data_IF_138688577987
#
_entry.id   IF_138688577987
#
_cell.length_a   1.000
_cell.length_b   1.000
_cell.length_c   1.000
_cell.angle_alpha   90.00
_cell.angle_beta   90.00
_cell.angle_gamma   90.00
#
_symmetry.space_group_name_H-M   'P 1'
#
loop_
_entity.id
_entity.type
_entity.pdbx_description
1 polymer ?
#
# COMPACT_ATOMS: atom_id res chain seq x y z
N UNK A 1 -9.95 -16.39 -32.41
CA UNK A 1 -9.26 -14.57 -31.56
C UNK A 1 -9.87 -14.70 -30.12
N UNK A 2 -8.93 -14.98 -29.45
CA UNK A 2 -9.39 -14.36 -28.09
C UNK A 2 -9.91 -13.17 -27.96
N UNK A 3 -11.29 -12.83 -26.93
CA UNK A 3 -11.90 -11.80 -27.05
C UNK A 3 -11.21 -11.25 -25.49
N UNK A 4 -10.09 -10.40 -26.26
CA UNK A 4 -9.27 -9.53 -24.72
C UNK A 4 -9.94 -8.06 -24.73
N UNK A 5 -9.78 -7.14 -24.15
CA UNK A 5 -9.38 -5.58 -24.48
C UNK A 5 -7.46 -5.44 -24.56
N UNK A 6 -7.26 -5.34 -25.78
CA UNK A 6 -5.64 -4.67 -25.88
C UNK A 6 -5.82 -3.74 -25.25
N UNK A 7 -4.77 -3.82 -24.25
CA UNK A 7 -4.32 -2.84 -23.22
C UNK A 7 -2.69 -2.10 -24.19
N UNK A 8 -3.11 -1.25 -24.17
CA UNK A 8 -1.70 0.02 -25.32
C UNK A 8 -1.08 1.03 -24.85
N UNK A 9 -1.69 1.33 -23.35
CA UNK A 9 -1.47 2.37 -22.95
C UNK A 9 0.15 2.80 -22.61
N UNK A 10 1.04 3.72 -22.60
CA UNK A 10 2.35 4.10 -22.55
C UNK A 10 2.17 4.88 -21.04
N UNK A 11 3.24 4.98 -20.25
CA UNK A 11 3.60 5.52 -18.66
C UNK A 11 3.50 6.82 -19.32
N UNK A 12 4.38 6.98 -20.24
CA UNK A 12 5.34 8.18 -20.85
C UNK A 12 4.26 9.26 -21.00
N UNK A 13 4.57 10.55 -19.96
CA UNK A 13 3.40 11.71 -20.38
C UNK A 13 4.34 12.41 -21.59
N UNK A 14 5.28 12.58 -21.95
CA UNK A 14 6.01 13.35 -23.03
C UNK A 14 6.96 12.24 -23.74
N UNK A 15 7.21 11.82 -25.04
CA UNK A 15 7.66 10.74 -26.02
C UNK A 15 8.98 10.91 -25.77
N UNK A 16 9.75 10.00 -25.52
CA UNK A 16 11.21 9.98 -25.34
C UNK A 16 11.77 10.07 -23.64
N UNK A 17 10.74 10.77 -22.72
CA UNK A 17 11.02 10.86 -21.24
C UNK A 17 10.61 9.82 -20.32
N UNK A 18 11.50 9.05 -19.98
CA UNK A 18 10.91 8.11 -18.75
C UNK A 18 10.57 8.72 -17.62
N UNK A 19 10.84 9.74 -17.70
CA UNK A 19 9.98 10.55 -16.10
C UNK A 19 9.87 12.31 -16.11
N UNK A 20 8.87 12.88 -16.03
CA UNK A 20 7.50 12.42 -15.16
C UNK A 20 6.95 11.12 -16.13
N UNK A 21 6.28 10.14 -15.23
CA UNK A 21 5.49 9.41 -16.19
C UNK A 21 3.88 9.02 -15.46
N UNK A 22 2.84 8.66 -16.30
CA UNK A 22 1.88 8.53 -15.43
C UNK A 22 1.35 7.48 -14.35
N UNK A 23 2.64 6.85 -14.02
CA UNK A 23 2.56 5.62 -12.90
C UNK A 23 2.90 7.21 -11.67
N UNK A 24 3.75 7.49 -11.53
CA UNK A 24 4.78 8.58 -10.57
C UNK A 24 2.96 9.78 -10.52
N UNK A 25 2.68 10.23 -11.80
CA UNK A 25 1.60 10.94 -11.56
C UNK A 25 0.60 10.29 -10.78
N UNK A 26 -0.08 9.09 -11.35
CA UNK A 26 -0.94 8.44 -10.23
C UNK A 26 -0.49 8.43 -8.49
N UNK A 27 0.70 7.78 -8.07
CA UNK A 27 1.24 7.60 -7.25
C UNK A 27 1.14 9.44 -6.30
N UNK A 28 1.84 9.83 -7.00
CA UNK A 28 1.44 11.84 -6.58
C UNK A 28 0.14 12.14 -5.91
N UNK A 29 -0.68 11.78 -6.87
CA UNK A 29 -2.55 11.81 -6.95
C UNK A 29 -2.32 11.08 -5.90
N UNK A 30 -2.40 9.85 -5.17
CA UNK A 30 -3.00 9.11 -4.12
C UNK A 30 -2.34 9.81 -3.11
N UNK A 31 -1.35 9.86 -3.01
CA UNK A 31 -1.10 10.48 -1.70
C UNK A 31 -1.03 12.28 -1.42
N UNK A 32 -1.58 12.62 -2.82
CA UNK A 32 -2.34 14.08 -2.56
C UNK A 32 -3.89 14.07 -2.33
N UNK A 33 -4.54 13.20 -2.42
CA UNK A 33 -5.78 12.53 -2.09
C UNK A 33 -6.08 12.40 -0.86
N UNK A 34 -5.08 11.47 -0.39
CA UNK A 34 -4.49 11.13 1.07
C UNK A 34 -4.35 12.65 1.80
N UNK A 35 -3.61 13.24 1.74
CA UNK A 35 -3.24 14.42 2.58
C UNK A 35 -5.05 15.35 2.73
N UNK A 36 -5.28 15.63 1.90
CA UNK A 36 -6.73 15.95 1.65
C UNK A 36 -8.13 15.36 2.76
N UNK A 37 -8.00 14.43 2.12
CA UNK A 37 -8.64 13.13 2.82
C UNK A 37 -8.47 13.22 4.82
N UNK A 38 -6.98 13.44 5.24
CA UNK A 38 -6.98 13.14 6.56
C UNK A 38 -7.01 15.21 6.86
N UNK A 39 -6.54 16.29 6.50
CA UNK A 39 -6.86 16.99 6.49
C UNK A 39 -8.24 17.08 6.54
N UNK A 40 -8.89 17.21 6.16
CA UNK A 40 -10.68 17.38 5.89
C UNK A 40 -11.36 16.60 7.37
N UNK A 41 -10.76 15.47 7.40
CA UNK A 41 -11.20 14.30 9.16
C UNK A 41 -10.42 15.70 10.65
N UNK A 42 -9.09 16.26 10.14
CA UNK A 42 -8.88 16.90 11.39
C UNK A 42 -9.31 18.38 11.40
N UNK A 43 -9.80 19.17 10.20
CA UNK A 43 -10.53 20.14 10.36
C UNK A 43 -12.20 19.47 11.11
N UNK A 44 -12.62 18.54 10.65
CA UNK A 44 -14.13 17.81 11.49
C UNK A 44 -13.86 18.20 12.93
N UNK A 45 -12.55 18.32 12.93
CA UNK A 45 -12.51 17.52 15.01
C UNK A 45 -11.95 18.45 15.34
N UNK A 46 -11.96 19.78 14.94
CA UNK A 46 -11.44 20.89 15.40
C UNK A 46 -9.87 20.98 15.50
N UNK A 47 -8.97 20.17 14.89
CA UNK A 47 -7.51 19.94 15.18
C UNK A 47 -7.06 21.16 14.67
N UNK A 48 -5.82 21.89 15.18
CA UNK A 48 -5.11 23.10 14.79
C UNK A 48 -4.23 22.64 13.62
N UNK A 49 -4.30 23.57 12.85
CA UNK A 49 -3.70 23.24 11.58
C UNK A 49 -2.23 22.95 11.53
N UNK A 50 -1.55 23.91 12.60
CA UNK A 50 -0.26 23.28 12.72
C UNK A 50 0.02 21.21 12.73
N UNK A 51 -1.38 20.58 13.34
CA UNK A 51 -1.26 19.15 13.53
C UNK A 51 -0.62 18.30 12.31
N UNK A 52 -1.39 18.23 10.90
CA UNK A 52 -1.35 18.15 9.82
C UNK A 52 0.10 18.29 9.74
N UNK A 53 0.49 19.31 9.28
CA UNK A 53 2.04 19.85 9.03
C UNK A 53 3.22 18.75 9.50
N UNK A 54 2.66 18.70 11.10
CA UNK A 54 3.62 17.87 11.92
C UNK A 54 3.46 16.22 11.21
N UNK A 55 2.02 16.12 11.38
CA UNK A 55 2.16 14.84 10.44
C UNK A 55 2.38 14.29 9.56
N UNK A 56 2.64 15.28 8.38
CA UNK A 56 3.46 15.03 7.27
C UNK A 56 4.91 15.37 7.12
N UNK A 57 5.46 15.88 8.35
CA UNK A 57 6.70 15.68 8.60
C UNK A 57 7.18 14.54 9.48
N UNK A 58 6.75 14.32 10.70
CA UNK A 58 6.69 12.84 11.03
C UNK A 58 6.94 11.84 9.76
N UNK A 59 5.37 11.71 8.81
CA UNK A 59 5.02 10.40 7.84
C UNK A 59 6.49 10.45 6.80
N UNK A 60 6.77 11.75 6.58
CA UNK A 60 7.92 11.65 5.47
C UNK A 60 9.43 11.33 6.18
N UNK A 61 9.76 12.10 7.48
CA UNK A 61 11.27 11.83 7.74
C UNK A 61 11.09 10.09 8.54
N UNK A 62 10.10 9.71 9.19
CA UNK A 62 10.21 7.93 9.30
C UNK A 62 10.58 7.45 7.75
N UNK A 63 9.88 7.64 6.78
CA UNK A 63 9.43 6.98 5.32
C UNK A 63 11.21 6.94 4.81
N UNK A 64 12.04 7.99 4.89
CA UNK A 64 12.64 7.91 3.91
C UNK A 64 13.78 7.35 5.19
N UNK A 65 13.92 7.69 6.49
CA UNK A 65 14.84 7.07 7.50
C UNK A 65 14.76 5.39 7.79
N UNK A 66 13.21 5.25 7.50
CA UNK A 66 12.56 4.08 7.63
C UNK A 66 13.34 2.77 6.57
N UNK A 67 13.11 3.63 5.28
CA UNK A 67 13.60 2.85 4.16
C UNK A 67 15.02 2.66 3.98
N UNK A 68 15.41 3.48 4.17
CA UNK A 68 16.93 3.67 4.45
C UNK A 68 17.95 2.58 5.51
N UNK A 69 17.05 2.36 6.73
CA UNK A 69 17.31 1.77 7.90
C UNK A 69 16.94 0.27 7.63
N UNK A 70 16.46 0.42 6.97
CA UNK A 70 15.79 -1.06 6.36
C UNK A 70 16.47 -1.78 5.27
N UNK A 71 16.69 -1.17 4.49
CA UNK A 71 17.84 -1.83 3.86
C UNK A 71 19.14 -1.84 4.25
N UNK A 72 19.72 -0.81 5.17
CA UNK A 72 21.31 -1.24 5.86
C UNK A 72 20.98 -2.13 6.48
N UNK A 73 19.68 -2.68 7.32
CA UNK A 73 20.10 -3.46 8.26
C UNK A 73 19.77 -5.10 7.74
N UNK A 74 18.92 -4.91 6.85
CA UNK A 74 18.39 -6.42 6.64
C UNK A 74 19.54 -6.54 4.73
N UNK A 75 19.90 -5.63 3.60
CA UNK A 75 20.63 -5.85 2.40
C UNK A 75 21.94 -5.54 2.78
N UNK A 76 22.50 -4.84 3.48
CA UNK A 76 23.80 -3.79 3.82
C UNK A 76 24.95 -4.71 3.50
N UNK A 77 25.66 -4.29 2.12
CA UNK A 77 27.15 -4.96 2.12
C UNK A 77 28.00 -4.80 3.72
N UNK A 78 27.99 -5.23 4.31
CA UNK A 78 29.07 -4.26 6.07
C UNK A 78 30.06 -4.52 5.70
N UNK A 79 30.83 -5.40 5.01
CA UNK A 79 32.16 -5.79 4.91
C UNK A 79 32.94 -5.31 3.56
N UNK A 80 34.49 -5.31 3.25
CA UNK A 80 34.22 -5.33 1.76
C UNK A 80 34.90 -4.16 1.91
N UNK A 81 35.71 -3.63 0.73
CA UNK A 81 36.26 -2.27 0.07
C UNK A 81 34.92 -1.05 -0.01
N UNK A 82 33.37 -1.68 -0.01
CA UNK A 82 32.45 -0.67 -0.50
C UNK A 82 31.44 -1.03 1.06
N UNK A 83 31.93 -1.77 1.53
CA UNK A 83 31.33 -1.97 3.32
C UNK A 83 31.03 -0.58 3.95
N UNK A 84 29.92 -1.05 4.58
CA UNK A 84 29.50 0.48 6.07
C UNK A 84 30.41 0.39 6.56
N UNK A 85 31.19 -0.40 7.20
CA UNK A 85 32.32 -0.41 8.24
C UNK A 85 33.35 0.11 7.57
N UNK A 86 33.82 -0.37 6.41
CA UNK A 86 34.40 0.43 5.40
C UNK A 86 34.49 1.89 5.33
N UNK A 87 32.95 2.50 5.25
CA UNK A 87 32.48 3.35 4.37
C UNK A 87 31.00 4.06 5.14
N UNK A 88 31.01 4.66 6.53
CA UNK A 88 30.64 4.49 7.29
C UNK A 88 29.40 5.88 6.96
N UNK A 89 30.08 6.73 6.22
CA UNK A 89 29.18 7.54 5.26
C UNK A 89 28.41 6.97 4.57
N UNK A 90 28.16 6.15 3.78
CA UNK A 90 27.37 5.11 2.88
C UNK A 90 26.05 4.69 3.54
N UNK A 91 25.77 4.72 5.12
CA UNK A 91 24.67 4.62 5.98
C UNK A 91 23.82 5.77 5.31
N UNK A 92 24.14 6.65 5.14
CA UNK A 92 23.28 7.86 5.40
C UNK A 92 22.62 8.22 4.03
N UNK A 93 23.37 7.56 3.21
CA UNK A 93 22.95 8.00 0.97
C UNK A 93 21.52 7.52 0.84
N UNK A 94 20.41 7.98 1.35
CA UNK A 94 19.12 8.09 0.68
C UNK A 94 19.11 8.30 -0.58
N UNK A 95 20.09 9.24 -1.50
CA UNK A 95 20.16 9.49 -2.58
C UNK A 95 20.43 8.36 -3.84
N UNK A 96 21.40 7.65 -3.21
CA UNK A 96 22.16 6.16 -4.30
C UNK A 96 20.97 5.05 -4.22
N UNK A 97 20.40 5.15 -3.80
CA UNK A 97 18.89 4.11 -3.66
C UNK A 97 19.46 3.00 -2.62
N UNK A 98 18.95 1.96 -2.68
CA UNK A 98 18.80 0.87 -1.29
C UNK A 98 17.88 1.45 0.12
N UNK A 99 16.80 1.11 -0.86
CA UNK A 99 15.45 1.92 0.39
C UNK A 99 14.25 0.42 0.08
N UNK A 100 14.06 0.03 1.63
CA UNK A 100 13.51 -0.96 2.03
C UNK A 100 12.10 -0.69 2.23
N UNK A 101 10.99 -1.06 1.69
CA UNK A 101 9.57 -0.86 1.95
C UNK A 101 8.86 -1.03 3.47
N UNK A 102 9.57 -2.21 3.70
CA UNK A 102 9.32 -2.76 5.42
C UNK A 102 9.62 -2.16 5.94
N UNK A 103 11.15 -1.69 6.07
CA UNK A 103 11.69 -0.49 7.28
C UNK A 103 10.87 0.77 6.96
N UNK A 104 10.22 1.25 5.88
CA UNK A 104 9.94 2.79 5.73
C UNK A 104 8.40 2.15 6.69
N UNK A 105 7.90 0.90 6.77
CA UNK A 105 6.40 0.84 7.00
C UNK A 105 6.33 0.51 8.73
N UNK A 106 7.14 0.18 9.08
CA UNK A 106 7.54 0.24 10.61
C UNK A 106 8.15 1.04 11.20
N UNK A 107 8.54 2.10 10.36
CA UNK A 107 9.42 3.20 11.13
C UNK A 107 7.94 4.43 11.44
N UNK A 108 7.14 4.26 10.42
CA UNK A 108 6.05 5.08 9.89
C UNK A 108 4.61 4.21 11.09
N UNK A 109 4.70 3.48 11.61
CA UNK A 109 3.84 2.66 12.41
C UNK A 109 4.50 3.19 13.55
N UNK A 110 5.65 3.31 14.43
CA UNK A 110 6.32 4.34 15.52
C UNK A 110 6.22 5.33 15.17
N UNK A 111 6.30 6.18 14.59
CA UNK A 111 6.33 7.72 13.93
C UNK A 111 4.56 8.01 14.46
N UNK A 112 3.69 7.05 13.78
CA UNK A 112 2.26 7.22 14.47
C UNK A 112 1.90 7.13 15.48
N UNK A 113 2.71 6.01 16.39
CA UNK A 113 2.30 5.95 17.63
C UNK A 113 2.90 7.33 18.43
N UNK A 114 4.20 7.80 18.14
CA UNK A 114 4.81 8.87 18.60
C UNK A 114 3.83 9.84 18.48
N UNK A 115 3.66 10.37 17.38
CA UNK A 115 3.07 11.80 17.04
C UNK A 115 2.01 11.69 17.58
N UNK A 116 0.81 10.14 17.89
CA UNK A 116 -0.68 10.43 18.58
C UNK A 116 -0.22 10.71 19.68
N UNK A 117 0.33 9.70 20.58
CA UNK A 117 0.58 9.67 22.07
C UNK A 117 1.51 10.66 22.23
N UNK A 118 2.03 11.57 21.45
CA UNK A 118 3.56 12.80 22.31
C UNK A 118 2.86 13.98 21.88
N UNK A 119 2.32 14.12 20.77
CA UNK A 119 2.50 15.43 19.73
C UNK A 119 1.36 15.95 19.93
N UNK A 120 -0.09 15.28 19.84
CA UNK A 120 -1.27 15.74 20.00
C UNK A 120 -2.08 14.82 20.73
N UNK A 121 -1.63 14.24 22.22
CA UNK A 121 -2.14 13.80 23.13
C UNK A 121 -3.53 12.72 22.88
N UNK A 122 -3.34 12.00 21.74
CA UNK A 122 -5.21 11.07 21.34
C UNK A 122 -3.97 9.75 21.66
N UNK A 123 -5.39 8.59 21.85
CA UNK A 123 -4.83 7.05 21.92
C UNK A 123 -4.11 7.14 20.33
N UNK A 124 -3.03 6.20 19.99
CA UNK A 124 -2.47 5.76 18.95
C UNK A 124 -3.86 5.07 18.06
N UNK A 125 -4.73 4.37 18.04
CA UNK A 125 -5.42 4.32 17.12
C UNK A 125 -6.67 5.30 16.83
N UNK A 126 -6.69 6.37 17.20
CA UNK A 126 -7.09 7.45 16.38
C UNK A 126 -6.02 7.79 15.44
N UNK A 127 -4.88 7.98 15.52
CA UNK A 127 -4.57 8.52 14.16
C UNK A 127 -4.54 7.42 12.99
N UNK A 128 -4.60 6.06 13.41
CA UNK A 128 -4.91 4.98 12.63
C UNK A 128 -6.22 5.33 12.47
N UNK A 129 -7.15 5.18 12.73
CA UNK A 129 -8.59 5.54 11.98
C UNK A 129 -8.38 6.34 11.09
N UNK A 130 -7.81 7.66 11.08
CA UNK A 130 -7.50 8.39 10.10
C UNK A 130 -7.06 8.58 8.68
N UNK A 131 -5.63 7.85 9.36
CA UNK A 131 -5.04 7.23 8.12
C UNK A 131 -5.81 6.51 7.19
N UNK A 132 -6.54 5.53 7.72
CA UNK A 132 -6.76 4.50 6.79
C UNK A 132 -7.45 4.59 5.65
N UNK A 133 -8.67 5.47 5.70
CA UNK A 133 -9.20 5.91 4.49
C UNK A 133 -8.18 6.49 3.10
N UNK A 134 -7.03 7.23 4.01
CA UNK A 134 -5.88 8.06 2.96
C UNK A 134 -5.00 6.65 1.94
N UNK A 135 -5.11 5.78 3.16
CA UNK A 135 -4.17 4.40 2.40
C UNK A 135 -5.12 3.84 1.72
N UNK A 136 -6.22 3.34 1.82
CA UNK A 136 -7.12 3.16 1.20
C UNK A 136 -7.14 3.64 -0.50
N UNK A 137 -7.53 4.77 -0.58
CA UNK A 137 -7.26 5.61 -1.40
C UNK A 137 -5.92 5.93 -2.69
N UNK A 138 -5.13 6.17 -1.41
CA UNK A 138 -3.47 5.57 -2.43
C UNK A 138 -3.41 4.67 -2.94
N UNK A 139 -3.50 3.37 -2.07
CA UNK A 139 -3.51 2.24 -2.60
C UNK A 139 -4.06 2.08 -4.13
N UNK A 140 -5.46 2.19 -4.62
CA UNK A 140 -6.21 2.30 -5.27
C UNK A 140 -5.50 3.42 -7.12
N UNK A 141 -4.91 4.28 -6.31
CA UNK A 141 -4.38 5.26 -7.22
C UNK A 141 -2.94 4.37 -7.70
N UNK A 142 -2.05 3.68 -6.79
CA UNK A 142 -0.96 2.93 -7.32
C UNK A 142 -1.57 1.62 -7.75
N UNK A 143 -2.59 0.92 -7.45
CA UNK A 143 -2.93 -0.30 -8.46
C UNK A 143 -3.06 0.20 -10.06
N UNK A 144 -3.93 1.55 -9.85
CA UNK A 144 -4.16 2.11 -11.34
C UNK A 144 -2.65 2.23 -12.02
N UNK A 145 -1.49 2.87 -11.27
CA UNK A 145 -0.34 2.86 -11.47
C UNK A 145 0.13 1.35 -12.14
N UNK A 146 0.10 0.17 -11.49
CA UNK A 146 0.35 -0.63 -11.87
C UNK A 146 -0.06 -1.31 -13.27
N UNK A 147 -1.50 -1.14 -13.25
CA UNK A 147 -2.62 -0.94 -14.47
C UNK A 147 -1.74 -0.43 -15.88
N UNK A 148 -1.44 0.97 -15.54
CA UNK A 148 -1.01 1.27 -17.04
C UNK A 148 0.81 1.27 -16.89
N UNK A 149 1.54 0.40 -16.01
CA UNK A 149 2.77 0.05 -16.16
C UNK A 149 2.93 -1.33 -16.60
N UNK A 150 1.11 -1.73 -16.85
CA UNK A 150 1.83 -3.37 -17.40
C UNK A 150 2.52 -4.62 -16.25
N UNK A 151 2.40 -3.78 -15.04
CA UNK A 151 2.97 -4.68 -14.13
C UNK A 151 1.83 -5.57 -12.93
N UNK A 152 2.06 -6.18 -12.19
CA UNK A 152 1.27 -7.16 -11.44
C UNK A 152 -0.06 -7.85 -12.12
N UNK A 153 0.64 -8.05 -13.47
CA UNK A 153 -0.63 -8.83 -14.08
C UNK A 153 -1.47 -10.01 -13.38
N UNK A 154 -2.71 -10.47 -13.82
CA UNK A 154 -3.11 -11.91 -13.88
C UNK A 154 -2.49 -13.19 -14.23
N UNK A 155 -3.20 -13.80 -13.56
CA UNK A 155 -2.84 -15.52 -14.60
C UNK A 155 -3.41 -15.50 -15.91
N UNK A 156 -3.41 -15.83 -16.91
CA UNK A 156 -3.39 -16.46 -18.13
C UNK A 156 -4.94 -16.87 -17.74
N UNK A 157 -5.79 -16.25 -18.77
CA UNK A 157 -7.62 -16.45 -18.98
C UNK A 157 -8.58 -16.14 -19.66
N UNK A 158 -9.41 -16.91 -20.36
CA UNK A 158 -10.41 -16.64 -21.19
C UNK A 158 -11.63 -15.97 -20.66
N UNK A 159 -11.71 -15.27 -20.02
CA UNK A 159 -12.95 -14.58 -19.42
C UNK A 159 -12.76 -13.19 -20.32
N UNK A 160 -13.79 -12.99 -20.40
CA UNK A 160 -14.83 -11.43 -21.33
C UNK A 160 -13.91 -10.74 -21.33
N UNK A 161 -14.09 -10.18 -20.06
CA UNK A 161 -13.22 -8.57 -19.81
C UNK A 161 -11.53 -8.94 -19.55
N UNK A 162 -11.11 -10.10 -20.23
CA UNK A 162 -9.52 -10.34 -20.14
C UNK A 162 -8.50 -9.56 -20.49
N UNK A 163 -7.53 -8.72 -20.01
CA UNK A 163 -6.79 -7.81 -21.00
C UNK A 163 -5.45 -8.53 -21.30
N UNK A 164 -5.19 -8.16 -22.38
CA UNK A 164 -4.12 -8.74 -23.24
C UNK A 164 -3.10 -6.92 -23.06
N UNK A 165 -2.04 -7.43 -22.65
CA UNK A 165 -1.02 -6.09 -22.02
C UNK A 165 0.13 -6.51 -23.22
N UNK A 166 0.32 -5.47 -23.39
CA UNK A 166 1.28 -5.30 -24.94
C UNK A 166 2.62 -5.12 -24.32
N UNK A 167 2.66 -4.72 -22.97
CA UNK A 167 3.85 -4.18 -22.66
C UNK A 167 4.50 -5.06 -21.32
N UNK A 168 3.35 -5.87 -21.13
CA UNK A 168 4.03 -6.78 -19.71
C UNK A 168 5.48 -8.02 -20.18
N UNK A 169 6.51 -7.43 -19.61
CA UNK A 169 7.60 -8.67 -19.76
C UNK A 169 7.92 -9.48 -19.14
N UNK A 170 7.77 -10.73 -19.04
CA UNK A 170 8.21 -11.87 -18.72
C UNK A 170 9.48 -12.21 -18.58
N UNK A 171 10.06 -12.34 -17.65
CA UNK A 171 11.23 -12.97 -17.30
C UNK A 171 11.43 -14.33 -17.55
N UNK A 172 10.35 -15.15 -17.58
CA UNK A 172 10.42 -16.47 -17.03
C UNK A 172 11.02 -16.74 -19.48
N UNK A 173 10.59 -15.82 -20.13
CA UNK A 173 10.59 -16.05 -21.18
C UNK A 173 11.58 -15.11 -21.97
N UNK A 174 11.99 -14.17 -21.36
CA UNK A 174 12.80 -12.98 -21.65
C UNK A 174 12.29 -12.18 -22.64
N UNK A 175 10.75 -11.95 -23.06
CA UNK A 175 10.14 -11.38 -23.73
C UNK A 175 8.90 -10.69 -23.28
N UNK A 176 8.27 -9.69 -24.05
CA UNK A 176 6.51 -9.34 -23.73
C UNK A 176 5.75 -10.44 -24.30
N UNK A 177 4.97 -10.25 -23.31
CA UNK A 177 3.58 -12.01 -23.24
C UNK A 177 2.24 -11.04 -23.31
N UNK A 178 1.82 -11.09 -24.42
CA UNK A 178 0.70 -10.19 -24.33
C UNK A 178 -0.68 -11.32 -24.06
N UNK A 179 -0.16 -12.74 -23.53
CA UNK A 179 -1.69 -13.44 -23.02
C UNK A 179 -2.65 -12.76 -22.60
N UNK A 180 -3.69 -12.84 -22.83
CA UNK A 180 -4.87 -12.66 -21.62
C UNK A 180 -4.67 -12.85 -20.53
N UNK A 181 -4.76 -11.84 -19.35
CA UNK A 181 -4.55 -12.25 -18.31
C UNK A 181 -6.21 -11.77 -17.54
N UNK A 182 -5.93 -12.38 -16.19
CA UNK A 182 -6.90 -11.27 -15.08
C UNK A 182 -6.40 -10.02 -15.41
N UNK A 183 -6.83 -8.75 -15.08
CA UNK A 183 -6.44 -7.67 -14.89
C UNK A 183 -6.26 -7.12 -13.14
N UNK A 184 -5.61 -7.96 -12.57
CA UNK A 184 -5.56 -8.14 -11.39
C UNK A 184 -5.53 -7.00 -10.19
N UNK A 185 -4.68 -5.86 -11.01
CA UNK A 185 -4.72 -4.37 -10.29
C UNK A 185 -5.90 -3.79 -10.55
N UNK A 186 -6.60 -4.20 -11.68
CA UNK A 186 -8.20 -3.34 -11.73
C UNK A 186 -8.62 -3.56 -10.63
N UNK A 187 -9.01 -5.17 -10.22
CA UNK A 187 -9.50 -5.72 -9.22
C UNK A 187 -8.82 -5.27 -7.83
N UNK A 188 -8.13 -5.15 -7.53
CA UNK A 188 -7.88 -4.01 -6.49
C UNK A 188 -8.10 -3.21 -6.19
N UNK A 189 -8.03 -2.06 -7.48
CA UNK A 189 -8.04 -0.73 -7.35
C UNK A 189 -9.98 -0.67 -7.29
N UNK A 190 -10.35 -1.51 -7.80
CA UNK A 190 -11.67 -1.13 -7.29
C UNK A 190 -12.10 -1.46 -5.86
N UNK A 191 -11.82 -2.74 -5.63
CA UNK A 191 -12.02 -3.06 -4.42
C UNK A 191 -11.09 -2.10 -3.24
N UNK A 192 -10.16 -1.24 -3.29
CA UNK A 192 -9.49 -0.42 -2.63
C UNK A 192 -10.57 1.25 -2.57
N UNK A 193 -10.75 1.32 -3.70
CA UNK A 193 -11.98 2.37 -4.09
C UNK A 193 -13.42 2.16 -3.46
N UNK A 194 -13.45 0.90 -3.04
CA UNK A 194 -14.72 0.64 -2.35
C UNK A 194 -14.95 0.84 -1.17
N UNK A 195 -13.30 0.19 -0.24
CA UNK A 195 -12.84 0.35 0.57
C UNK A 195 -12.94 1.27 1.45
N UNK A 196 -12.05 2.63 0.55
CA UNK A 196 -11.85 4.00 0.71
C UNK A 196 -13.67 5.03 1.00
N UNK A 197 -14.60 4.51 -0.07
CA UNK A 197 -16.14 4.93 0.38
C UNK A 197 -16.34 4.46 1.17
N UNK A 198 -16.43 3.13 1.81
CA UNK A 198 -17.17 2.66 2.98
C UNK A 198 -16.52 3.59 4.25
N UNK A 199 -14.85 3.52 3.99
CA UNK A 199 -14.49 3.48 5.30
C UNK A 199 -14.68 5.43 5.67
N UNK A 200 -15.06 6.58 4.52
CA UNK A 200 -15.28 7.53 4.48
C UNK A 200 -16.83 7.93 4.75
N UNK A 201 -17.97 6.94 4.38
CA UNK A 201 -19.13 6.63 4.84
C UNK A 201 -19.08 6.36 6.61
N UNK A 202 -18.34 5.25 6.76
CA UNK A 202 -18.42 5.10 8.51
C UNK A 202 -18.06 6.41 9.58
N UNK A 203 -16.51 6.90 8.77
CA UNK A 203 -16.32 8.06 9.33
C UNK A 203 -17.07 9.61 9.47
N UNK A 204 -17.74 9.33 8.34
CA UNK A 204 -18.41 11.02 8.08
C UNK A 204 -20.06 10.82 8.69
N UNK A 205 -20.42 9.46 8.02
CA UNK A 205 -21.88 9.54 8.13
C UNK A 205 -22.46 8.89 9.29
N UNK A 206 -21.71 7.83 9.80
CA UNK A 206 -21.97 7.00 11.17
C UNK A 206 -20.95 7.60 12.14
N UNK A 207 -20.49 8.20 11.82
CA UNK A 207 -19.41 9.07 13.11
C UNK A 207 -18.71 7.62 14.02
N UNK A 208 -17.97 6.77 13.27
CA UNK A 208 -17.33 5.92 13.77
C UNK A 208 -15.97 6.18 14.40
N UNK A 209 -15.17 7.53 13.74
CA UNK A 209 -14.16 8.36 14.30
C UNK A 209 -14.52 8.11 16.13
N UNK A 210 -15.43 8.23 16.61
CA UNK A 210 -15.61 8.38 18.05
C UNK A 210 -15.50 7.11 18.57
N UNK A 211 -14.49 5.93 17.97
CA UNK A 211 -14.95 4.61 18.45
C UNK A 211 -13.61 3.96 18.01
N UNK A 212 -12.41 4.51 18.60
CA UNK A 212 -11.04 4.04 18.36
C UNK A 212 -10.58 2.72 17.95
N UNK A 213 -10.18 2.68 16.71
CA UNK A 213 -9.79 1.45 16.24
C UNK A 213 -11.03 0.38 14.98
N UNK A 214 -12.13 1.42 15.18
CA UNK A 214 -12.98 0.74 14.08
C UNK A 214 -12.96 0.65 12.83
N UNK A 215 -12.78 2.25 12.36
CA UNK A 215 -12.35 2.58 11.23
C UNK A 215 -10.75 1.71 10.46
N UNK A 216 -10.32 1.84 11.34
CA UNK A 216 -8.71 0.85 10.75
C UNK A 216 -9.14 -0.56 11.31
N UNK A 217 -9.89 -1.29 12.07
CA UNK A 217 -10.01 -2.45 11.76
C UNK A 217 -11.26 -2.81 10.88
N UNK A 218 -11.92 -2.18 9.71
CA UNK A 218 -12.14 -2.44 8.43
C UNK A 218 -11.64 -2.41 7.38
N UNK A 219 -10.86 -1.36 7.73
CA UNK A 219 -9.57 -0.96 6.66
C UNK A 219 -8.66 -2.09 6.52
N UNK A 220 -8.50 -3.24 8.03
CA UNK A 220 -7.72 -3.78 7.77
C UNK A 220 -8.19 -5.38 7.32
N UNK A 221 -9.56 -5.47 7.15
CA UNK A 221 -10.39 -6.67 6.96
C UNK A 221 -10.65 -5.97 5.60
N UNK A 222 -10.98 -5.41 5.07
CA UNK A 222 -11.03 -4.97 3.66
C UNK A 222 -10.05 -5.00 2.82
N UNK A 223 -9.14 -4.30 3.09
CA UNK A 223 -7.62 -4.03 2.00
C UNK A 223 -7.05 -5.52 2.21
N UNK A 224 -7.37 -6.42 3.50
CA UNK A 224 -6.25 -7.44 3.15
C UNK A 224 -7.11 -8.84 2.78
N UNK A 225 -8.59 -8.78 2.89
CA UNK A 225 -9.64 -9.29 2.37
C UNK A 225 -9.52 -9.41 1.26
N UNK A 226 -9.73 -8.36 0.79
CA UNK A 226 -9.34 -7.67 -1.22
C UNK A 226 -8.34 -8.47 -1.44
N UNK A 227 -6.97 -8.29 -1.08
CA UNK A 227 -5.75 -8.88 -1.28
C UNK A 227 -5.28 -10.33 -1.41
N UNK A 228 -5.76 -10.99 -0.03
CA UNK A 228 -6.46 -12.25 -0.10
C UNK A 228 -7.11 -12.81 -1.18
N UNK A 229 -8.25 -12.24 -1.83
CA UNK A 229 -8.96 -13.09 -2.79
C UNK A 229 -8.28 -12.48 -4.37
N UNK A 230 -7.61 -11.30 -4.09
CA UNK A 230 -7.23 -11.54 -5.88
C UNK A 230 -5.77 -11.85 -6.05
N UNK A 231 -5.07 -12.31 -5.03
CA UNK A 231 -3.71 -13.26 -4.74
C UNK A 231 -4.14 -14.78 -5.61
N UNK A 232 -5.41 -14.89 -5.62
CA UNK A 232 -6.26 -15.94 -6.36
C UNK A 232 -5.85 -16.23 -7.70
N UNK A 233 -5.74 -15.31 -8.63
CA UNK A 233 -5.82 -14.91 -9.99
C UNK A 233 -4.54 -14.25 -9.97
N UNK A 234 -3.18 -13.86 -9.55
CA UNK A 234 -2.31 -12.96 -9.64
C UNK A 234 -1.28 -13.92 -9.88
N UNK A 235 -0.09 -13.47 -10.76
CA UNK A 235 1.23 -14.00 -10.92
C UNK A 235 1.98 -13.91 -9.43
N UNK A 236 2.51 -15.29 -8.84
CA UNK A 236 3.83 -15.07 -7.98
C UNK A 236 4.60 -13.83 -8.24
N UNK A 237 4.92 -13.10 -7.27
CA UNK A 237 6.08 -12.14 -7.80
C UNK A 237 7.24 -12.49 -7.37
N UNK A 238 7.81 -13.53 -6.72
CA UNK A 238 9.25 -14.14 -5.99
C UNK A 238 9.09 -15.56 -6.52
N UNK A 239 9.97 -16.26 -7.07
CA UNK A 239 10.17 -17.43 -7.19
C UNK A 239 9.95 -18.22 -5.92
N UNK A 240 10.10 -17.28 -4.69
CA UNK A 240 9.37 -18.25 -3.60
C UNK A 240 7.83 -18.29 -2.91
N UNK A 241 7.49 -17.49 -3.81
CA UNK A 241 6.02 -17.61 -3.99
C UNK A 241 5.17 -18.77 -4.62
N UNK A 242 5.66 -19.29 -5.36
CA UNK A 242 5.38 -20.75 -5.90
C UNK A 242 5.77 -21.63 -5.14
N UNK A 243 6.99 -21.49 -4.40
CA UNK A 243 7.54 -22.68 -3.13
C UNK A 243 6.64 -22.78 -2.41
N UNK A 244 5.92 -21.76 -2.06
CA UNK A 244 5.12 -21.48 -0.72
C UNK A 244 3.68 -22.08 -0.77
N UNK A 245 3.49 -21.66 -2.32
CA UNK A 245 1.73 -21.88 -2.90
C UNK A 245 1.61 -23.26 -2.89
N UNK A 246 2.78 -24.01 -3.50
CA UNK A 246 2.74 -25.47 -3.54
C UNK A 246 2.79 -26.86 -2.50
N UNK A 247 3.73 -25.57 -1.37
CA UNK A 247 3.67 -26.39 0.42
C UNK A 247 2.28 -26.03 1.01
N UNK A 248 1.80 -25.02 0.84
CA UNK A 248 0.87 -24.69 1.72
C UNK A 248 -0.29 -24.84 1.14
N UNK A 249 -1.12 -24.51 -0.11
CA UNK A 249 -1.57 -24.38 -0.68
C UNK A 249 -2.25 -22.49 -1.04
N UNK A 250 -1.44 -21.71 -0.14
CA UNK A 250 -1.21 -20.54 -0.40
C UNK A 250 -0.13 -19.40 -0.83
N UNK A 251 -0.11 -18.20 -1.15
CA UNK A 251 1.31 -17.56 -1.38
C UNK A 251 1.45 -16.72 -0.35
N UNK A 252 2.53 -16.18 -0.56
CA UNK A 252 3.11 -15.26 0.51
C UNK A 252 2.09 -13.75 0.89
N UNK A 253 1.11 -13.12 -0.21
CA UNK A 253 0.58 -12.37 -0.27
C UNK A 253 -1.09 -12.61 0.50
N UNK A 254 -1.38 -14.20 0.60
CA UNK A 254 -2.24 -14.41 1.35
C UNK A 254 -2.02 -14.64 2.77
N UNK A 255 -0.84 -15.72 2.97
CA UNK A 255 -0.13 -15.82 4.49
C UNK A 255 0.13 -14.22 5.02
N UNK A 256 0.51 -13.30 4.63
CA UNK A 256 1.10 -11.86 5.30
C UNK A 256 -1.07 -11.27 5.57
N UNK A 257 -1.75 -11.40 4.88
CA UNK A 257 -3.64 -11.15 4.79
C UNK A 257 -3.92 -11.79 6.07
N UNK A 258 -4.10 -12.75 6.40
CA UNK A 258 -4.31 -13.68 7.26
C UNK A 258 -4.50 -12.59 9.05
N UNK A 259 -3.08 -12.57 9.37
CA UNK A 259 -2.77 -12.00 10.89
C UNK A 259 -3.51 -10.61 10.93
N UNK A 260 -3.09 -10.15 9.68
CA UNK A 260 -4.07 -8.45 9.17
C UNK A 260 -5.68 -8.44 9.40
N UNK A 261 -6.16 -9.57 8.79
CA UNK A 261 -7.74 -9.56 8.92
C UNK A 261 -7.88 -9.97 10.34
N UNK A 262 -7.18 -11.06 10.74
CA UNK A 262 -7.57 -11.73 12.68
C UNK A 262 -7.16 -10.19 13.52
N UNK A 263 -6.07 -9.69 13.18
CA UNK A 263 -5.90 -8.15 13.91
C UNK A 263 -7.37 -7.01 13.73
N UNK A 264 -7.72 -6.77 12.28
CA UNK A 264 -8.93 -6.46 12.31
C UNK A 264 -10.19 -6.70 12.79
N UNK A 265 -10.31 -7.78 12.82
CA UNK A 265 -11.74 -8.49 13.45
C UNK A 265 -11.39 -8.74 15.35
N UNK A 266 -10.21 -8.90 15.97
CA UNK A 266 -9.90 -8.28 16.92
C UNK A 266 -10.18 -6.99 17.70
N UNK A 267 -9.82 -6.14 16.94
CA UNK A 267 -10.34 -4.58 16.97
C UNK A 267 -11.69 -4.71 17.13
N UNK A 268 -12.58 -4.76 16.39
CA UNK A 268 -13.65 -4.75 16.01
C UNK A 268 -14.37 -5.25 17.08
N UNK A 269 -14.39 -6.65 17.37
CA UNK A 269 -14.66 -7.21 19.14
C UNK A 269 -14.55 -6.51 20.39
N UNK A 270 -13.14 -5.95 20.44
CA UNK A 270 -12.73 -4.96 21.56
C UNK A 270 -13.46 -3.83 21.22
N UNK A 271 -13.69 -3.05 20.47
CA UNK A 271 -14.77 -2.01 20.16
C UNK A 271 -16.02 -2.25 20.89
N UNK A 272 -16.17 -3.48 20.40
CA UNK A 272 -17.91 -3.54 20.81
C UNK A 272 -18.40 -3.51 22.50
N UNK A 273 -17.34 -4.28 23.23
CA UNK A 273 -16.82 -4.28 24.91
C UNK A 273 -16.98 -3.39 25.61
N UNK A 274 -16.45 -2.47 24.85
CA UNK A 274 -16.02 -0.79 25.37
C UNK A 274 -17.40 -0.16 25.31
N UNK A 275 -18.17 -0.22 24.15
CA UNK A 275 -19.43 0.11 23.97
C UNK A 275 -20.96 -0.41 24.81
N UNK A 276 -20.40 -1.44 25.90
CA UNK A 276 -21.58 -1.83 26.52
C UNK A 276 -21.34 -2.02 27.79
N UNK A 277 -19.66 -1.22 28.17
CA UNK A 277 -19.84 -1.37 29.48
C UNK A 277 -19.65 0.58 30.13
N UNK A 278 -20.01 1.35 29.07
CA UNK A 278 -20.22 2.60 29.41
C UNK A 278 -21.85 2.69 28.96
#
# INVERSE_FOLDING_TARGET
MWLAINWTVDSQLIEGLKTPNLYGLLFVGGLTCGYFVVNAMFKKEGMPEKSMDQLVLYMVLSTIIGARLGHVFFYGPYWGPEGYFSNPGEIIKVWEGGLASHGAAVAILVALWYYSRKVVNKPYLWILDRIAPAIAIAGCFIRLGNLVNHEIVGDPTDVPWAFSFQFYYNEEIGNFDPTPRHPAQLYEAILYLLSFITLMYMYWKLEKWKQPGVVFGFFLIFIFGARFLVEFVKLGQTANDDSISVSTGLNTGQWLSIPLVLAGIYLLYRSKKVSHEN
#
